data_IF_093512677264
#
_entry.id   IF_093512677264
#
_cell.length_a   1.000
_cell.length_b   1.000
_cell.length_c   1.000
_cell.angle_alpha   90.00
_cell.angle_beta   90.00
_cell.angle_gamma   90.00
#
_symmetry.space_group_name_H-M   'P 1'
#
loop_
_entity.id
_entity.type
_entity.pdbx_description
1 polymer ?
#
# COMPACT_ATOMS: atom_id res chain seq x y z
N UNK A 1 -51.50 14.07 -7.97
CA UNK A 1 -50.22 12.59 -7.47
C UNK A 1 -49.29 13.44 -8.25
N UNK A 2 -48.12 13.77 -7.56
CA UNK A 2 -46.55 13.88 -8.38
C UNK A 2 -45.45 12.37 -8.47
N UNK A 3 -44.71 12.47 -9.88
CA UNK A 3 -44.05 11.71 -10.03
C UNK A 3 -43.09 11.60 -8.54
N UNK A 4 -42.98 10.05 -8.34
CA UNK A 4 -42.32 9.54 -7.08
C UNK A 4 -41.11 9.63 -6.93
N UNK A 5 -40.47 8.77 -8.06
CA UNK A 5 -38.89 8.93 -8.56
C UNK A 5 -38.48 8.71 -10.11
N UNK A 6 -37.39 8.97 -10.16
CA UNK A 6 -36.99 9.34 -11.29
C UNK A 6 -35.50 9.02 -11.87
N UNK A 7 -34.84 7.98 -12.52
CA UNK A 7 -33.53 7.88 -12.92
C UNK A 7 -33.31 8.64 -14.40
N UNK A 8 -33.88 9.29 -15.06
CA UNK A 8 -33.78 9.95 -16.31
C UNK A 8 -32.50 10.39 -16.42
N UNK A 9 -31.90 11.28 -15.47
CA UNK A 9 -30.53 12.08 -15.84
C UNK A 9 -29.96 11.59 -15.22
N UNK A 10 -29.59 10.22 -14.80
CA UNK A 10 -28.51 9.74 -13.35
C UNK A 10 -27.17 9.79 -14.41
N UNK A 11 -27.62 8.73 -15.39
CA UNK A 11 -26.50 8.54 -16.53
C UNK A 11 -25.60 9.62 -16.96
N UNK A 12 -26.34 10.77 -17.43
CA UNK A 12 -25.82 11.72 -17.78
C UNK A 12 -24.96 12.46 -16.87
N UNK A 13 -25.14 12.30 -15.47
CA UNK A 13 -24.46 13.24 -14.26
C UNK A 13 -23.29 12.44 -14.11
N UNK A 14 -23.58 10.95 -13.88
CA UNK A 14 -22.38 10.37 -13.71
C UNK A 14 -21.24 10.09 -14.98
N UNK A 15 -21.63 10.30 -16.11
CA UNK A 15 -20.69 10.22 -17.13
C UNK A 15 -20.25 11.86 -17.27
N UNK A 16 -20.66 13.21 -17.16
CA UNK A 16 -20.43 14.57 -17.03
C UNK A 16 -18.50 14.77 -16.80
N UNK A 17 -18.34 13.93 -15.83
CA UNK A 17 -16.76 13.68 -14.83
C UNK A 17 -16.35 12.70 -15.15
N UNK A 18 -17.17 11.68 -15.79
CA UNK A 18 -16.38 10.19 -16.25
C UNK A 18 -16.24 9.31 -14.48
N UNK A 19 -16.96 8.17 -14.89
CA UNK A 19 -16.99 7.02 -13.85
C UNK A 19 -16.01 6.59 -14.27
N UNK A 20 -15.25 6.72 -13.05
CA UNK A 20 -13.79 6.62 -12.80
C UNK A 20 -13.72 5.23 -12.60
N UNK A 21 -12.41 4.24 -13.09
CA UNK A 21 -12.28 3.31 -12.15
C UNK A 21 -11.43 3.41 -11.12
N UNK A 22 -11.21 2.24 -10.21
CA UNK A 22 -10.30 2.61 -9.02
C UNK A 22 -9.19 2.22 -9.27
N UNK A 23 -8.10 3.20 -8.70
CA UNK A 23 -6.94 3.29 -8.67
C UNK A 23 -5.97 2.13 -8.37
N UNK A 24 -5.29 1.15 -9.30
CA UNK A 24 -4.62 0.08 -8.82
C UNK A 24 -2.90 0.72 -8.38
N UNK A 25 -2.77 0.20 -7.62
CA UNK A 25 -1.60 0.60 -7.07
C UNK A 25 -0.88 -0.88 -7.07
N UNK A 26 0.39 -0.94 -7.36
CA UNK A 26 1.79 -1.53 -7.54
C UNK A 26 1.71 -2.42 -6.15
N UNK A 27 1.67 -1.97 -4.67
CA UNK A 27 1.51 -2.88 -3.83
C UNK A 27 -0.04 -2.60 -3.16
N UNK A 28 -0.68 -3.70 -3.41
CA UNK A 28 -1.68 -3.51 -2.32
C UNK A 28 -1.83 -3.48 -0.28
N UNK A 29 -3.06 -2.84 0.31
CA UNK A 29 -2.65 -3.43 1.43
C UNK A 29 -2.82 -4.42 1.98
N UNK A 30 -2.59 -4.62 2.78
CA UNK A 30 -2.71 -6.54 3.85
C UNK A 30 -3.63 -6.56 4.79
N UNK A 31 -4.97 -5.39 3.95
CA UNK A 31 -6.22 -6.09 5.14
C UNK A 31 -7.02 -7.22 5.02
N UNK A 32 -7.66 -7.72 6.08
CA UNK A 32 -8.57 -8.67 5.56
C UNK A 32 -7.62 -10.03 5.31
N UNK A 33 -6.32 -10.22 5.10
CA UNK A 33 -5.45 -11.60 4.98
C UNK A 33 -5.64 -12.13 6.49
N UNK A 34 -5.03 -13.44 6.23
CA UNK A 34 -5.34 -14.40 7.96
C UNK A 34 -3.93 -13.75 9.07
N UNK A 35 -5.08 -13.31 9.94
CA UNK A 35 -4.07 -13.12 11.02
C UNK A 35 -2.52 -14.02 10.97
N UNK A 36 -2.70 -15.41 11.33
CA UNK A 36 -1.82 -15.72 11.27
C UNK A 36 -0.52 -15.82 10.35
N UNK A 37 -0.91 -15.81 9.11
CA UNK A 37 -0.33 -15.52 8.26
C UNK A 37 0.39 -13.98 8.63
N UNK A 38 -0.18 -13.04 8.99
CA UNK A 38 0.40 -11.70 9.24
C UNK A 38 1.25 -11.70 10.25
N UNK A 39 1.03 -12.54 11.19
CA UNK A 39 2.09 -12.78 12.28
C UNK A 39 3.08 -13.16 12.18
N UNK A 40 3.60 -13.98 11.09
CA UNK A 40 4.26 -15.06 10.82
C UNK A 40 5.24 -13.79 9.64
N UNK A 41 4.52 -13.29 8.97
CA UNK A 41 5.03 -12.09 7.44
C UNK A 41 5.87 -11.28 8.40
N UNK A 42 4.91 -10.82 9.33
CA UNK A 42 6.16 -9.64 10.11
C UNK A 42 7.38 -10.17 10.70
N UNK A 43 7.61 -11.44 11.37
CA UNK A 43 8.34 -12.15 11.89
C UNK A 43 9.77 -12.57 10.85
N UNK A 44 9.17 -12.51 10.03
CA UNK A 44 10.33 -12.94 8.75
C UNK A 44 10.80 -11.72 8.17
N UNK A 45 9.91 -10.81 7.76
CA UNK A 45 10.74 -9.45 7.53
C UNK A 45 11.64 -8.69 8.32
N UNK A 46 10.91 -8.88 9.32
CA UNK A 46 12.15 -8.64 10.86
C UNK A 46 13.69 -9.60 10.81
N UNK A 47 13.09 -10.53 10.28
CA UNK A 47 14.69 -11.40 10.46
C UNK A 47 15.38 -11.67 9.45
N UNK A 48 14.68 -11.12 8.16
CA UNK A 48 15.53 -10.98 7.04
C UNK A 48 16.38 -9.53 7.45
N UNK A 49 16.18 -8.44 7.44
CA UNK A 49 16.28 -7.16 8.13
C UNK A 49 17.56 -7.34 8.95
N UNK A 50 17.24 -8.26 9.80
CA UNK A 50 18.49 -8.26 11.02
C UNK A 50 19.60 -9.35 10.68
N UNK A 51 19.39 -9.80 9.63
CA UNK A 51 20.35 -11.27 8.90
C UNK A 51 21.10 -10.04 8.11
N UNK A 52 20.64 -8.84 7.10
CA UNK A 52 21.25 -8.38 6.44
C UNK A 52 22.03 -7.01 6.77
N UNK A 53 21.71 -6.45 8.32
CA UNK A 53 22.17 -5.74 8.67
C UNK A 53 23.61 -6.69 9.24
N UNK A 54 23.77 -7.42 10.05
CA UNK A 54 25.10 -8.22 10.49
C UNK A 54 25.44 -8.57 9.17
N UNK A 55 25.38 -8.99 8.14
CA UNK A 55 25.83 -9.56 7.30
C UNK A 55 26.42 -8.47 5.77
N UNK A 56 26.14 -7.14 6.05
CA UNK A 56 26.44 -6.40 5.07
C UNK A 56 28.00 -5.09 5.59
N UNK A 57 28.76 -5.85 5.35
CA UNK A 57 30.63 -4.68 5.88
C UNK A 57 30.63 -3.95 5.18
N UNK A 58 29.66 -2.94 4.64
CA UNK A 58 29.84 -1.96 3.98
C UNK A 58 29.14 -0.99 4.83
N UNK A 59 28.64 -1.38 5.89
CA UNK A 59 27.35 -0.22 6.25
C UNK A 59 27.87 0.39 7.53
N UNK A 60 28.90 -0.36 8.34
CA UNK A 60 29.60 0.79 8.84
C UNK A 60 30.47 1.45 8.42
N UNK A 61 30.75 1.52 7.36
CA UNK A 61 32.33 2.11 6.46
C UNK A 61 31.21 3.47 6.03
N UNK A 62 30.23 3.22 5.26
CA UNK A 62 29.53 4.68 4.84
C UNK A 62 29.15 5.17 6.26
N UNK A 63 28.46 5.13 7.11
CA UNK A 63 28.27 5.85 8.05
C UNK A 63 29.23 6.41 8.84
N UNK A 64 30.24 5.98 8.56
CA UNK A 64 31.48 6.43 9.26
C UNK A 64 32.18 7.79 8.52
N UNK A 65 32.04 7.82 7.26
CA UNK A 65 32.94 8.65 6.22
C UNK A 65 31.55 9.83 6.28
N UNK A 66 30.45 9.68 6.08
CA UNK A 66 29.06 10.84 6.69
C UNK A 66 29.19 11.38 7.87
N UNK A 67 29.95 11.09 9.14
CA UNK A 67 29.90 11.78 10.11
C UNK A 67 30.71 12.55 10.32
N UNK A 68 32.18 12.42 9.48
CA UNK A 68 33.34 13.30 9.71
C UNK A 68 33.58 14.31 8.52
N UNK A 69 32.46 14.45 7.91
CA UNK A 69 32.37 15.02 6.66
C UNK A 69 31.66 15.98 7.59
#
# INVERSE_FOLDING_TARGET
ESKNSSQHNQSRKAHRNGIKKPKTNRYPSLKGTDPKFRRNHRHALHGTMRALVRYSPYRTHINSIARNA
#
